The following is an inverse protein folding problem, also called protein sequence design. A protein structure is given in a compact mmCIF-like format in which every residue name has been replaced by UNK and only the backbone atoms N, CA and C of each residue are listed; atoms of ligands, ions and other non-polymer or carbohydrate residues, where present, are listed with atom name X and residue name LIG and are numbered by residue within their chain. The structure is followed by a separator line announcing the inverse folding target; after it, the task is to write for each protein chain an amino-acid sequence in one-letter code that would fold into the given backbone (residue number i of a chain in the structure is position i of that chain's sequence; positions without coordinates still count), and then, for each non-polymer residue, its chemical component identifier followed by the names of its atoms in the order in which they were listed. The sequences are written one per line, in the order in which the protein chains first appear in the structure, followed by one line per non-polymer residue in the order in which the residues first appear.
data_IF_257548511489
#
_entry.id   IF_257548511489
#
_cell.length_a   1.000
_cell.length_b   1.000
_cell.length_c   1.000
_cell.angle_alpha   90.00
_cell.angle_beta   90.00
_cell.angle_gamma   90.00
#
_symmetry.space_group_name_H-M   'P 1'
#
loop_
_entity.id
_entity.type
_entity.pdbx_description
1 polymer ?
#
# COMPACT_ATOMS: atom_id res chain seq x y z
N UNK A 1 -9.89 -8.70 -71.72
CA UNK A 1 -9.90 -8.21 -70.62
C UNK A 1 -9.51 -9.15 -69.55
N UNK A 2 -9.09 -8.71 -68.24
CA UNK A 2 -8.71 -9.74 -67.08
C UNK A 2 -9.48 -10.18 -66.62
N UNK A 3 -9.70 -11.62 -65.90
CA UNK A 3 -11.10 -11.87 -65.41
C UNK A 3 -11.13 -11.62 -63.50
N UNK A 4 -12.35 -11.53 -63.41
CA UNK A 4 -12.55 -10.87 -62.03
C UNK A 4 -11.97 -12.09 -60.96
N UNK A 5 -11.53 -11.28 -59.80
CA UNK A 5 -10.45 -12.16 -59.11
C UNK A 5 -12.29 -12.85 -57.94
N UNK A 6 -11.49 -13.93 -57.13
CA UNK A 6 -12.83 -14.75 -56.74
C UNK A 6 -13.06 -14.20 -55.68
N UNK A 7 -14.21 -14.53 -55.18
CA UNK A 7 -14.10 -14.25 -53.69
C UNK A 7 -13.52 -14.94 -52.55
N UNK A 8 -13.43 -14.57 -51.05
CA UNK A 8 -13.83 -15.03 -49.89
C UNK A 8 -13.39 -16.28 -49.33
N UNK A 9 -11.97 -16.48 -48.74
CA UNK A 9 -11.53 -17.50 -47.80
C UNK A 9 -10.97 -16.82 -46.78
N UNK A 10 -11.45 -16.47 -45.70
CA UNK A 10 -10.93 -16.41 -44.25
C UNK A 10 -10.02 -17.26 -43.31
N UNK A 11 -9.12 -17.13 -42.87
CA UNK A 11 -7.65 -18.02 -42.31
C UNK A 11 -7.06 -16.89 -41.18
N UNK A 12 -7.80 -16.38 -40.23
CA UNK A 12 -7.29 -16.22 -38.92
C UNK A 12 -6.37 -17.26 -38.40
N UNK A 13 -5.15 -16.25 -38.67
CA UNK A 13 -3.93 -16.02 -37.63
C UNK A 13 -3.48 -15.10 -37.07
N UNK A 14 -3.99 -14.12 -35.80
CA UNK A 14 -3.71 -13.17 -34.95
C UNK A 14 -2.89 -13.50 -34.27
N UNK A 15 -1.49 -13.88 -34.70
CA UNK A 15 -0.09 -13.63 -33.88
C UNK A 15 -0.44 -12.75 -32.90
N UNK A 16 -1.04 -12.60 -31.86
CA UNK A 16 -1.23 -11.73 -30.44
C UNK A 16 0.24 -12.28 -30.71
N UNK A 17 1.57 -11.23 -30.41
CA UNK A 17 2.63 -11.70 -29.84
C UNK A 17 2.66 -11.21 -28.37
N UNK A 18 3.31 -11.69 -27.48
CA UNK A 18 3.11 -11.25 -26.32
C UNK A 18 3.58 -10.01 -26.01
N UNK A 19 3.26 -9.00 -26.29
CA UNK A 19 4.07 -7.85 -25.54
C UNK A 19 3.33 -7.74 -24.21
N UNK A 20 4.35 -8.18 -23.07
CA UNK A 20 4.21 -8.09 -22.04
C UNK A 20 4.26 -6.89 -21.66
N UNK A 21 3.93 -5.97 -21.49
CA UNK A 21 3.44 -4.53 -20.96
C UNK A 21 3.96 -4.53 -19.75
N UNK A 22 5.39 -4.15 -19.39
CA UNK A 22 6.10 -4.02 -18.11
C UNK A 22 4.89 -3.05 -17.50
N UNK A 23 4.27 -3.67 -17.18
CA UNK A 23 3.43 -2.68 -15.92
C UNK A 23 4.35 -1.80 -15.66
N UNK A 24 4.21 -0.63 -15.89
CA UNK A 24 5.03 0.08 -14.95
C UNK A 24 4.48 0.19 -13.28
N UNK A 25 5.58 -0.29 -12.12
CA UNK A 25 4.19 -0.26 -10.77
C UNK A 25 4.01 1.42 -10.82
N UNK A 26 2.46 1.48 -10.44
CA UNK A 26 1.91 3.22 -10.83
C UNK A 26 2.84 3.48 -8.99
N UNK A 27 3.89 4.81 -8.75
CA UNK A 27 4.31 5.18 -7.88
C UNK A 27 3.21 5.42 -7.33
N UNK A 28 3.29 4.59 -6.12
CA UNK A 28 2.43 4.33 -4.79
C UNK A 28 2.93 5.14 -3.89
N UNK A 29 3.13 6.91 -3.90
CA UNK A 29 4.26 7.44 -3.10
C UNK A 29 5.50 7.45 -2.64
N UNK A 30 6.45 7.33 -2.01
CA UNK A 30 7.42 7.33 -1.18
C UNK A 30 7.33 5.97 -0.49
N UNK A 31 8.30 4.73 -1.24
CA UNK A 31 7.62 3.74 -0.47
C UNK A 31 8.38 3.63 1.55
N UNK A 32 8.73 4.79 1.70
CA UNK A 32 9.03 5.01 3.64
C UNK A 32 8.07 5.74 3.83
N UNK A 33 6.95 5.81 3.89
CA UNK A 33 5.80 6.39 4.87
C UNK A 33 4.99 5.81 5.42
N UNK A 34 4.29 6.65 6.15
CA UNK A 34 3.08 5.82 6.78
C UNK A 34 1.72 5.63 6.07
N UNK A 35 1.58 6.71 5.29
CA UNK A 35 0.35 6.95 4.32
C UNK A 35 0.94 5.02 3.12
N UNK A 36 2.08 4.78 2.90
CA UNK A 36 2.46 3.65 2.19
C UNK A 36 2.26 2.55 3.23
N UNK A 37 2.72 2.16 4.83
CA UNK A 37 2.15 1.59 5.88
C UNK A 37 0.57 1.40 5.95
N UNK A 38 -0.42 2.49 5.89
CA UNK A 38 -1.22 2.31 6.29
C UNK A 38 -2.42 1.70 4.95
N UNK A 39 -1.84 1.96 4.00
CA UNK A 39 -2.51 1.55 2.02
C UNK A 39 -2.25 0.43 2.95
N UNK A 40 -0.97 -0.55 2.55
CA UNK A 40 -0.15 -1.52 2.75
C UNK A 40 -1.58 -2.74 3.67
N UNK A 41 -1.41 -1.85 4.91
CA UNK A 41 -2.34 -2.67 6.29
C UNK A 41 -3.49 -2.73 5.20
N UNK A 42 -4.56 -1.63 5.00
CA UNK A 42 -5.63 -1.71 4.10
C UNK A 42 -6.12 -3.20 3.34
N UNK A 43 -4.47 -3.36 2.34
CA UNK A 43 -4.64 -4.33 1.90
C UNK A 43 -4.44 -5.55 2.04
N UNK A 44 -3.77 -5.73 3.12
CA UNK A 44 -3.55 -6.91 4.29
C UNK A 44 -4.98 -7.22 4.62
N UNK A 45 -5.86 -6.07 4.99
CA UNK A 45 -6.56 -6.53 6.11
C UNK A 45 -7.99 -6.98 5.07
N UNK A 46 -8.46 -6.02 3.94
CA UNK A 46 -9.38 -6.31 3.04
C UNK A 46 -8.89 -7.59 2.07
N UNK A 47 -7.57 -7.61 1.39
CA UNK A 47 -8.11 -8.86 0.52
C UNK A 47 -7.37 -9.89 0.88
N UNK A 48 -6.56 -9.68 1.51
CA UNK A 48 -5.93 -11.10 2.17
C UNK A 48 -6.42 -11.78 3.40
N UNK A 49 -6.78 -10.96 4.72
CA UNK A 49 -7.67 -11.44 5.43
C UNK A 49 -9.08 -11.60 5.36
N UNK A 50 -9.44 -10.59 4.39
CA UNK A 50 -11.02 -10.44 4.75
C UNK A 50 -11.78 -10.35 5.70
N UNK A 51 -11.18 -9.24 6.73
CA UNK A 51 -11.61 -9.33 8.25
C UNK A 51 -13.55 -8.62 7.87
N UNK A 52 -14.13 -9.15 8.58
CA UNK A 52 -15.25 -9.02 9.18
C UNK A 52 -14.82 -6.70 9.93
N UNK A 53 -15.89 -5.96 9.03
CA UNK A 53 -16.14 -4.74 9.36
C UNK A 53 -17.05 -4.27 9.87
N UNK A 54 -16.93 -3.53 11.24
CA UNK A 54 -15.64 -2.63 11.58
C UNK A 54 -14.69 -3.92 12.92
N UNK A 55 -13.48 -3.43 12.69
CA UNK A 55 -12.84 -4.37 14.00
C UNK A 55 -11.94 -3.39 14.47
N UNK A 56 -11.65 -4.02 15.74
CA UNK A 56 -10.90 -3.43 16.58
C UNK A 56 -9.46 -3.30 16.38
N UNK A 57 -8.83 -2.17 16.06
CA UNK A 57 -7.50 -2.05 15.32
C UNK A 57 -6.27 -1.34 17.45
N UNK A 58 -5.39 -2.16 17.37
CA UNK A 58 -4.14 -2.01 18.39
C UNK A 58 -2.79 -1.50 18.03
N UNK A 59 -2.57 -0.27 18.45
CA UNK A 59 -1.02 0.30 17.90
C UNK A 59 -0.26 0.02 18.82
N UNK A 60 1.01 -0.47 19.02
CA UNK A 60 1.81 0.35 19.97
C UNK A 60 3.21 0.56 19.46
N UNK A 61 3.66 1.58 20.29
CA UNK A 61 5.05 2.69 20.39
C UNK A 61 4.77 3.58 18.68
N UNK A 62 5.83 2.64 17.75
CA UNK A 62 5.99 3.21 16.08
C UNK A 62 4.33 2.13 15.35
N UNK A 63 4.10 1.55 15.74
CA UNK A 63 2.74 0.83 15.32
C UNK A 63 1.42 1.87 15.53
N UNK A 64 1.39 2.69 16.91
CA UNK A 64 0.07 3.50 17.07
C UNK A 64 0.20 4.19 16.05
N UNK A 65 1.16 4.93 15.43
CA UNK A 65 1.65 6.04 14.59
C UNK A 65 0.57 5.99 12.81
N UNK A 66 1.01 4.55 12.81
CA UNK A 66 0.57 3.44 11.56
C UNK A 66 -1.25 4.05 11.61
N UNK A 67 -0.90 2.75 12.65
CA UNK A 67 -2.25 2.69 13.40
C UNK A 67 -3.58 4.10 13.20
N UNK A 68 -3.03 4.71 14.05
CA UNK A 68 -3.94 6.29 14.16
C UNK A 68 -3.94 7.03 12.34
N UNK A 69 -3.25 7.18 11.92
CA UNK A 69 -3.12 7.51 10.43
C UNK A 69 -3.88 6.19 9.85
N UNK A 70 -4.15 4.95 10.19
CA UNK A 70 -4.91 3.85 9.03
C UNK A 70 -6.73 4.77 9.56
N UNK A 71 -6.97 5.22 10.98
CA UNK A 71 -8.17 4.94 11.38
C UNK A 71 -8.67 6.72 10.93
N UNK A 72 -7.53 7.60 10.61
CA UNK A 72 -8.35 8.94 9.58
C UNK A 72 -8.44 8.15 7.87
N UNK A 73 -7.59 7.71 7.45
CA UNK A 73 -8.18 7.71 6.27
C UNK A 73 -9.60 6.35 5.95
N UNK A 74 -9.74 5.51 6.92
CA UNK A 74 -10.31 4.59 6.71
C UNK A 74 -11.81 4.52 7.88
N UNK A 75 -12.10 5.49 8.47
CA UNK A 75 -13.11 5.56 9.87
C UNK A 75 -14.35 4.85 9.45
N UNK A 76 -14.72 4.11 8.98
CA UNK A 76 -15.57 3.14 8.99
C UNK A 76 -15.28 1.58 8.76
N UNK A 77 -13.84 1.65 8.77
CA UNK A 77 -13.09 0.17 8.97
C UNK A 77 -13.15 0.01 10.65
N UNK A 78 -13.33 0.50 11.28
CA UNK A 78 -12.35 0.44 12.82
C UNK A 78 -13.69 0.96 13.88
N UNK A 79 -14.15 0.43 14.55
CA UNK A 79 -14.88 0.14 15.88
C UNK A 79 -14.37 1.04 16.80
N UNK A 80 -13.05 0.36 17.32
CA UNK A 80 -12.11 1.00 18.41
C UNK A 80 -10.37 1.56 18.03
N UNK A 81 -10.14 2.21 18.42
CA UNK A 81 -8.48 2.60 18.36
C UNK A 81 -7.89 2.17 19.95
N UNK A 82 -7.17 1.57 20.27
CA UNK A 82 -5.99 0.87 21.74
C UNK A 82 -4.74 1.64 21.06
N UNK A 83 -3.87 2.67 21.79
CA UNK A 83 -3.02 2.83 21.67
C UNK A 83 -2.08 2.93 22.57
N UNK A 84 -0.85 1.78 22.75
CA UNK A 84 -0.17 1.08 23.76
C UNK A 84 1.08 2.23 23.54
N UNK A 85 1.47 2.88 24.55
CA UNK A 85 2.76 3.74 24.47
C UNK A 85 2.87 4.62 23.09
N UNK A 86 1.95 5.32 22.58
CA UNK A 86 2.39 5.74 21.11
C UNK A 86 3.53 6.82 21.10
N UNK A 87 4.58 6.65 20.40
CA UNK A 87 5.53 7.34 20.20
C UNK A 87 4.90 8.92 19.77
N UNK A 88 4.72 10.30 20.64
CA UNK A 88 4.65 11.41 20.56
C UNK A 88 5.36 12.21 19.42
N UNK A 89 5.24 13.08 18.19
CA UNK A 89 5.82 13.52 17.81
C UNK A 89 6.75 14.71 18.27
N UNK A 90 7.20 14.84 19.38
CA UNK A 90 8.32 15.83 20.12
C UNK A 90 9.13 15.07 20.55
N UNK A 91 8.95 13.49 20.49
CA UNK A 91 10.24 12.16 21.07
C UNK A 91 11.41 13.28 20.19
N UNK A 92 11.50 13.47 19.15
CA UNK A 92 12.50 13.94 18.44
C UNK A 92 13.11 15.61 18.74
N UNK A 93 12.22 16.52 18.90
CA UNK A 93 12.39 17.80 19.55
C UNK A 93 13.64 17.45 20.46
N UNK A 94 13.66 16.65 21.63
CA UNK A 94 14.65 16.98 22.86
C UNK A 94 16.02 16.74 22.27
N UNK A 95 16.98 17.35 22.19
CA UNK A 95 17.87 17.30 21.95
C UNK A 95 19.10 15.91 22.50
N UNK A 96 18.43 15.58 23.79
CA UNK A 96 18.76 14.76 24.81
C UNK A 96 18.32 13.16 24.13
N UNK A 97 17.97 13.26 23.12
CA UNK A 97 17.44 11.82 22.24
C UNK A 97 18.40 11.74 21.25
N UNK A 98 19.08 12.99 20.50
CA UNK A 98 20.02 12.39 19.71
C UNK A 98 21.40 12.11 20.45
N UNK A 99 21.49 12.52 21.86
CA UNK A 99 22.92 12.41 22.99
C UNK A 99 22.72 10.67 22.35
N UNK A 100 21.60 9.92 23.24
CA UNK A 100 21.25 8.75 23.55
C UNK A 100 21.66 8.00 22.26
N UNK A 101 21.20 8.23 21.05
CA UNK A 101 21.17 7.38 19.77
C UNK A 101 22.63 7.88 19.21
N UNK A 102 22.96 8.65 18.90
CA UNK A 102 24.59 8.94 18.40
C UNK A 102 25.43 7.39 19.55
N UNK A 103 25.69 7.82 20.78
CA UNK A 103 26.62 6.86 21.85
C UNK A 103 26.27 5.66 21.67
N UNK A 104 25.07 5.04 21.31
CA UNK A 104 25.11 3.34 21.07
C UNK A 104 24.85 3.12 19.52
N UNK A 105 24.72 3.73 18.92
CA UNK A 105 24.83 3.41 17.25
C UNK A 105 25.77 3.90 16.56
N UNK A 106 27.14 4.72 16.84
CA UNK A 106 28.59 4.81 16.26
C UNK A 106 29.44 4.75 17.36
#
# INVERSE_FOLDING_TARGET
PPPPPPPSSSSTTEQKSDEKEKKIPKHRGMDYTVEKMSEDLNRLVTATSQQAKPFILVGNDLGAIVTRFYTQMYEFDVSHLFLIDPLVETLFDNEQWKDHWYFYFF
#
